data_IF_010691523998
#
_entry.id   IF_010691523998
#
_cell.length_a   1.000
_cell.length_b   1.000
_cell.length_c   1.000
_cell.angle_alpha   90.00
_cell.angle_beta   90.00
_cell.angle_gamma   90.00
#
_symmetry.space_group_name_H-M   'P 1'
#
loop_
_entity.id
_entity.type
_entity.pdbx_description
1 polymer ?
#
# COMPACT_ATOMS: atom_id res chain seq x y z
N UNK A 1 12.26 -5.00 -10.40
CA UNK A 1 12.78 -3.43 -10.24
C UNK A 1 11.58 -3.58 -8.57
N UNK A 2 10.04 -3.57 -8.96
CA UNK A 2 8.80 -3.11 -8.26
C UNK A 2 8.77 -4.54 -7.28
N UNK A 3 9.40 -5.75 -7.47
CA UNK A 3 9.33 -6.81 -7.04
C UNK A 3 10.49 -6.59 -6.12
N UNK A 4 11.61 -6.51 -6.80
CA UNK A 4 12.29 -6.47 -5.68
C UNK A 4 12.66 -5.53 -4.47
N UNK A 5 12.33 -4.51 -4.97
CA UNK A 5 12.22 -3.57 -3.73
C UNK A 5 11.25 -3.55 -2.88
N UNK A 6 10.08 -4.32 -3.04
CA UNK A 6 8.56 -4.72 -2.18
C UNK A 6 9.09 -6.31 -1.54
N UNK A 7 10.15 -7.17 -1.94
CA UNK A 7 10.97 -7.72 -1.29
C UNK A 7 11.80 -7.16 -0.07
N UNK A 8 13.19 -6.72 -1.01
CA UNK A 8 13.92 -6.20 0.34
C UNK A 8 13.61 -5.29 1.35
N UNK A 9 12.60 -4.66 1.18
CA UNK A 9 11.78 -3.67 2.20
C UNK A 9 11.07 -4.53 3.48
N UNK A 10 10.50 -5.76 2.66
CA UNK A 10 9.83 -6.72 3.80
C UNK A 10 10.53 -7.69 4.11
N UNK A 11 12.14 -7.72 4.05
CA UNK A 11 13.01 -8.49 4.68
C UNK A 11 13.72 -7.51 5.56
N UNK A 12 13.82 -6.43 5.45
CA UNK A 12 14.83 -5.65 5.96
C UNK A 12 13.92 -5.26 6.87
N UNK A 13 13.30 -4.83 7.09
CA UNK A 13 12.04 -3.77 8.15
C UNK A 13 11.40 -4.77 9.38
N UNK A 14 11.70 -4.98 10.36
CA UNK A 14 10.68 -5.87 11.28
C UNK A 14 9.36 -5.38 11.25
N UNK A 15 8.14 -6.17 11.16
CA UNK A 15 7.15 -5.72 10.98
C UNK A 15 6.76 -5.67 12.79
N UNK A 16 6.51 -4.28 13.23
CA UNK A 16 6.21 -4.04 14.77
C UNK A 16 5.48 -3.05 14.66
N UNK A 17 4.56 -2.41 15.26
CA UNK A 17 3.46 -0.92 16.01
C UNK A 17 4.35 0.00 16.07
N UNK A 18 4.03 1.45 16.10
CA UNK A 18 4.91 2.58 16.71
C UNK A 18 4.39 2.49 18.23
N UNK A 19 3.52 1.84 18.57
CA UNK A 19 3.32 1.54 20.45
C UNK A 19 4.68 0.72 20.64
N UNK A 20 5.05 -0.20 20.00
CA UNK A 20 6.02 -1.35 20.26
C UNK A 20 7.39 -0.54 20.01
N UNK A 21 7.28 0.02 19.45
CA UNK A 21 8.71 0.89 18.49
C UNK A 21 9.21 1.85 19.21
N UNK A 22 8.26 3.05 19.42
CA UNK A 22 8.21 4.33 20.00
C UNK A 22 7.24 4.65 21.43
N UNK A 23 6.81 3.63 21.80
CA UNK A 23 5.77 4.16 22.96
C UNK A 23 4.97 5.37 22.72
N UNK A 24 4.44 5.16 21.37
CA UNK A 24 3.53 6.34 20.94
C UNK A 24 2.65 5.79 19.34
N UNK A 25 1.32 6.17 19.88
CA UNK A 25 0.09 5.85 18.23
C UNK A 25 1.00 6.51 17.36
N UNK A 26 0.49 6.33 15.49
CA UNK A 26 0.77 6.83 14.68
C UNK A 26 2.20 7.69 14.66
N UNK A 27 3.21 7.39 14.87
CA UNK A 27 4.61 8.24 14.69
C UNK A 27 5.17 7.64 13.19
N UNK A 28 5.19 8.86 12.81
CA UNK A 28 5.21 8.75 11.08
C UNK A 28 6.90 9.01 10.77
N UNK A 29 7.67 8.03 10.66
CA UNK A 29 9.08 8.05 9.74
C UNK A 29 9.41 7.09 8.66
N UNK A 30 10.88 7.02 8.28
CA UNK A 30 11.01 6.48 7.47
C UNK A 30 11.68 5.06 8.61
N UNK A 31 11.15 3.50 8.36
CA UNK A 31 11.94 2.69 9.43
C UNK A 31 13.14 2.39 8.84
N UNK A 32 14.02 2.49 9.78
CA UNK A 32 15.75 1.90 9.58
C UNK A 32 15.36 0.22 10.56
N UNK A 33 14.84 -0.06 10.80
CA UNK A 33 15.34 -1.70 11.62
C UNK A 33 13.56 -1.94 12.27
N UNK A 34 12.54 -1.15 12.25
CA UNK A 34 11.12 -1.81 12.38
C UNK A 34 10.41 -0.90 11.98
N UNK A 35 9.06 -1.20 12.05
CA UNK A 35 7.74 0.21 11.46
C UNK A 35 6.85 -1.07 11.33
N UNK A 36 5.57 -0.24 11.43
CA UNK A 36 3.76 -0.44 11.22
C UNK A 36 3.98 -0.57 9.50
N UNK A 37 2.52 -0.60 9.29
CA UNK A 37 1.93 -0.66 7.65
C UNK A 37 3.09 0.82 7.04
N UNK A 38 2.22 1.59 7.63
CA UNK A 38 2.36 3.09 7.39
C UNK A 38 4.15 3.08 6.98
N UNK A 39 4.64 3.26 7.98
CA UNK A 39 6.60 2.96 7.46
C UNK A 39 7.17 2.10 6.37
N UNK A 40 6.42 1.06 6.55
CA UNK A 40 6.84 -0.13 4.91
C UNK A 40 6.16 0.37 3.65
N UNK A 41 4.92 1.84 3.65
CA UNK A 41 4.31 2.21 2.27
C UNK A 41 5.52 3.22 2.13
N UNK A 42 5.68 3.68 3.10
CA UNK A 42 6.67 5.12 3.07
C UNK A 42 8.48 4.52 2.45
N UNK A 43 8.99 3.69 2.91
CA UNK A 43 9.75 3.16 2.72
C UNK A 43 10.00 2.88 0.85
N UNK A 44 8.93 2.00 0.80
CA UNK A 44 8.72 1.36 -0.88
C UNK A 44 8.36 2.35 -1.71
N UNK A 45 8.00 3.83 -1.13
CA UNK A 45 7.93 4.43 -2.24
C UNK A 45 8.97 5.53 -2.08
N UNK A 46 10.07 5.78 -1.60
CA UNK A 46 10.98 6.35 -1.69
C UNK A 46 12.23 5.39 -2.45
N UNK A 47 11.69 4.88 -2.42
CA UNK A 47 13.05 3.39 -2.76
C UNK A 47 12.66 3.52 -4.47
N UNK A 48 11.11 3.49 -4.53
CA UNK A 48 11.02 3.22 -5.74
C UNK A 48 11.00 4.34 -6.89
N UNK A 49 10.68 5.54 -5.82
CA UNK A 49 11.14 7.03 -6.42
C UNK A 49 12.43 7.43 -7.20
N UNK A 50 13.78 6.68 -5.88
CA UNK A 50 15.00 6.41 -5.96
C UNK A 50 15.57 5.81 -7.52
N UNK A 51 14.47 5.01 -7.54
CA UNK A 51 14.88 4.25 -9.02
C UNK A 51 14.01 4.53 -10.12
N UNK A 52 13.80 5.97 -10.11
CA UNK A 52 13.01 6.90 -11.35
C UNK A 52 11.20 6.74 -11.68
N UNK A 53 11.04 5.89 -10.47
CA UNK A 53 9.51 5.25 -10.76
C UNK A 53 8.48 7.05 -10.54
N UNK A 54 7.50 7.30 -11.47
CA UNK A 54 7.31 8.32 -10.82
C UNK A 54 6.22 8.53 -9.59
N UNK A 55 6.37 9.75 -8.65
CA UNK A 55 5.70 10.02 -7.66
C UNK A 55 4.33 10.02 -7.81
N UNK A 56 3.88 10.32 -8.81
CA UNK A 56 2.38 10.61 -9.08
C UNK A 56 1.75 9.03 -9.76
N UNK A 57 2.67 7.86 -9.73
CA UNK A 57 1.95 6.62 -9.91
C UNK A 57 2.21 5.73 -8.70
N UNK A 58 2.96 6.13 -7.46
CA UNK A 58 3.03 5.44 -6.17
C UNK A 58 2.13 6.67 -5.25
N UNK A 59 0.83 5.54 -5.17
CA UNK A 59 -0.25 6.04 -4.17
C UNK A 59 -0.35 5.59 -3.16
N UNK A 60 -0.11 6.74 -1.92
CA UNK A 60 -0.91 5.35 -0.40
C UNK A 60 -2.13 5.20 -0.40
N UNK A 61 -2.87 3.95 -0.42
CA UNK A 61 -3.77 3.24 -0.22
C UNK A 61 -4.41 2.98 1.10
N UNK A 62 -5.39 3.35 1.88
CA UNK A 62 -5.85 2.84 2.88
C UNK A 62 -7.15 2.18 2.49
N UNK A 63 -6.99 0.56 3.05
CA UNK A 63 -7.56 -0.46 2.76
C UNK A 63 -8.56 -1.26 4.14
N UNK A 64 -9.71 -1.99 3.75
CA UNK A 64 -9.51 -2.82 4.94
C UNK A 64 -9.67 -4.31 4.96
N UNK A 65 -8.94 -5.01 5.58
CA UNK A 65 -8.64 -6.33 5.65
C UNK A 65 -9.53 -7.43 5.72
N UNK A 66 -9.80 -8.53 4.99
CA UNK A 66 -10.89 -9.46 5.64
C UNK A 66 -11.34 -10.02 7.12
N UNK A 67 -10.13 -9.36 8.38
CA UNK A 67 -10.73 -9.42 9.29
C UNK A 67 -11.80 -8.09 10.23
N UNK A 68 -11.26 -7.21 9.08
CA UNK A 68 -12.24 -5.98 9.44
C UNK A 68 -11.35 -5.21 9.99
N UNK A 69 -9.68 -5.24 9.81
CA UNK A 69 -8.96 -4.20 10.55
C UNK A 69 -8.56 -3.18 9.14
N UNK A 70 -8.48 -1.81 9.19
CA UNK A 70 -7.40 -1.18 8.87
C UNK A 70 -6.42 -1.42 8.61
N UNK A 71 -5.85 -1.42 7.01
CA UNK A 71 -4.26 -1.31 6.64
C UNK A 71 -3.94 -0.27 5.36
N UNK A 72 -2.45 -0.19 5.48
CA UNK A 72 -2.13 0.80 4.72
C UNK A 72 -1.32 -0.07 3.61
N UNK A 73 -1.30 -0.20 2.26
CA UNK A 73 -0.51 -0.16 1.06
C UNK A 73 -0.09 0.68 -0.10
N UNK A 74 0.80 0.34 -0.41
CA UNK A 74 1.31 1.27 -1.82
C UNK A 74 0.62 0.25 -3.02
N UNK A 75 -0.30 1.19 -3.42
CA UNK A 75 -0.60 1.39 -4.68
C UNK A 75 0.15 1.61 -5.85
N UNK A 76 0.88 0.56 -7.11
CA UNK A 76 1.69 1.26 -7.96
C UNK A 76 0.86 1.39 -9.58
N UNK A 77 0.75 2.50 -9.71
CA UNK A 77 0.28 2.48 -11.28
C UNK A 77 1.40 1.84 -12.21
N UNK A 78 0.87 1.18 -13.43
CA UNK A 78 1.45 1.12 -14.58
C UNK A 78 0.90 0.97 -15.68
N UNK A 79 1.47 0.70 -16.64
CA UNK A 79 1.02 0.59 -18.27
C UNK A 79 0.15 -0.75 -18.15
N UNK A 80 0.78 -1.77 -17.65
CA UNK A 80 -0.14 -3.03 -17.44
C UNK A 80 -1.48 -3.48 -16.24
N UNK A 81 -1.80 -2.50 -15.58
CA UNK A 81 -2.71 -2.02 -14.46
C UNK A 81 -2.28 -1.23 -13.15
N UNK A 82 -3.26 -1.91 -12.17
CA UNK A 82 -2.67 -1.45 -10.68
C UNK A 82 -1.84 -2.26 -9.82
N UNK A 83 -0.82 -2.26 -9.21
CA UNK A 83 -0.28 -3.33 -8.32
C UNK A 83 -0.28 -2.84 -6.67
N UNK A 84 -0.35 -3.62 -5.93
CA UNK A 84 -0.14 -3.64 -4.78
C UNK A 84 1.15 -4.06 -3.42
N UNK A 85 2.03 -3.65 -3.09
CA UNK A 85 2.87 -3.91 -2.54
C UNK A 85 2.73 -3.43 -0.89
N UNK A 86 2.83 -4.66 -0.02
CA UNK A 86 1.96 -4.93 0.96
C UNK A 86 3.73 -5.88 1.78
N UNK A 87 3.40 -5.31 3.40
CA UNK A 87 4.02 -5.71 3.99
C UNK A 87 3.81 -7.05 4.80
N UNK A 88 1.91 -7.26 4.52
CA UNK A 88 1.78 -8.53 4.88
C UNK A 88 1.14 -9.55 3.81
N UNK A 89 1.44 -9.20 2.71
CA UNK A 89 1.36 -10.12 1.91
C UNK A 89 3.05 -10.07 0.76
N UNK A 90 3.57 -10.81 0.77
CA UNK A 90 5.09 -10.33 -0.31
C UNK A 90 4.64 -10.40 -1.49
N UNK A 91 3.83 -11.02 -1.94
CA UNK A 91 3.49 -11.34 -3.60
C UNK A 91 2.92 -9.90 -4.02
N UNK A 92 3.37 -9.21 -4.72
CA UNK A 92 2.75 -7.94 -5.29
C UNK A 92 2.22 -8.64 -6.56
N UNK A 93 0.51 -8.38 -5.69
CA UNK A 93 -0.48 -8.56 -6.10
C UNK A 93 -1.23 -7.29 -7.51
N UNK A 94 -1.71 -7.99 -8.38
CA UNK A 94 -2.72 -7.01 -8.83
C UNK A 94 -3.95 -6.74 -8.12
N UNK A 95 -4.42 -5.14 -8.07
CA UNK A 95 -5.39 -4.63 -7.12
C UNK A 95 -6.98 -5.52 -6.89
N UNK A 96 -7.33 -6.40 -7.72
CA UNK A 96 -8.45 -7.15 -8.13
C UNK A 96 -8.29 -8.63 -7.59
N UNK A 97 -7.26 -8.67 -7.10
CA UNK A 97 -6.44 -9.93 -7.07
C UNK A 97 -6.40 -10.31 -5.20
N UNK A 98 -6.39 -8.99 -4.98
CA UNK A 98 -6.30 -8.95 -3.18
C UNK A 98 -8.04 -9.09 -2.63
N UNK A 99 -7.79 -9.61 -1.46
CA UNK A 99 -9.10 -9.70 -0.79
C UNK A 99 -9.18 -8.42 -0.02
N UNK A 100 -8.60 -7.24 -0.35
CA UNK A 100 -8.66 -6.10 0.98
C UNK A 100 -9.43 -5.34 -0.12
N UNK A 101 -10.57 -4.72 0.90
CA UNK A 101 -12.00 -4.06 0.57
C UNK A 101 -10.99 -2.27 0.42
N UNK A 102 -11.01 -1.77 -0.80
CA UNK A 102 -10.48 -0.40 -0.89
C UNK A 102 -11.19 0.86 -0.84
N UNK A 103 -10.60 1.78 0.36
CA UNK A 103 -11.44 2.85 0.99
C UNK A 103 -11.29 4.13 0.71
N UNK A 104 -9.80 4.13 0.66
CA UNK A 104 -8.97 5.31 0.27
C UNK A 104 -7.94 5.54 -0.18
N UNK A 105 -7.37 6.44 -1.56
CA UNK A 105 -6.38 6.41 -1.68
C UNK A 105 -5.71 7.85 -2.21
N UNK A 106 -4.60 7.94 -1.77
CA UNK A 106 -4.03 9.22 -2.44
C UNK A 106 -4.30 9.77 -3.64
N UNK A 107 -4.71 11.04 -4.07
CA UNK A 107 -4.87 11.44 -5.25
C UNK A 107 -3.75 11.57 -6.26
N UNK A 108 -3.52 11.14 -7.43
CA UNK A 108 -2.74 11.52 -8.65
C UNK A 108 -2.28 12.38 -9.01
N UNK A 109 -3.20 13.14 -8.55
CA UNK A 109 -3.39 14.90 -9.42
C UNK A 109 -2.86 16.08 -7.96
N UNK A 110 -2.91 15.72 -6.48
CA UNK A 110 -2.48 15.84 -5.43
C UNK A 110 -1.96 15.14 -4.34
N UNK A 111 -1.18 15.40 -3.85
CA UNK A 111 -0.21 15.06 -3.17
C UNK A 111 -0.80 14.56 -1.49
N UNK A 112 -1.28 16.10 -1.01
CA UNK A 112 -2.85 16.56 -0.29
C UNK A 112 -3.88 15.93 0.05
N UNK A 113 -4.03 15.30 -1.03
CA UNK A 113 -5.81 15.28 -1.36
C UNK A 113 -6.37 13.52 -1.40
N UNK A 114 -6.96 13.28 -1.11
CA UNK A 114 -7.66 11.80 -0.73
C UNK A 114 -8.78 11.50 -1.71
N UNK A 115 -9.10 10.54 -2.21
CA UNK A 115 -10.12 10.30 -3.15
C UNK A 115 -10.50 9.23 -2.61
N UNK A 116 -12.16 9.18 -2.41
CA UNK A 116 -12.61 7.50 -2.13
C UNK A 116 -12.60 6.92 -2.74
N UNK A 117 -12.33 5.41 -2.45
CA UNK A 117 -12.51 4.44 -3.66
C UNK A 117 -13.67 4.13 -3.33
N UNK A 118 -14.63 3.55 -4.30
CA UNK A 118 -15.76 2.95 -4.23
C UNK A 118 -15.68 1.52 -5.24
N UNK A 119 -15.32 0.42 -3.90
CA UNK A 119 -14.73 -0.67 -4.81
C UNK A 119 -16.03 -1.35 -5.76
N UNK A 120 -15.85 -0.97 -6.84
CA UNK A 120 -16.54 -1.39 -8.11
C UNK A 120 -16.64 -2.77 -8.72
N UNK A 121 -15.40 -3.54 -7.66
CA UNK A 121 -15.44 -5.23 -8.40
C UNK A 121 -16.87 -5.75 -7.71
N UNK A 122 -18.15 -5.27 -6.48
CA UNK A 122 -19.42 -5.58 -6.80
C UNK A 122 -20.29 -5.65 -7.68
N UNK A 123 -19.92 -4.55 -8.79
CA UNK A 123 -21.00 -4.28 -9.88
C UNK A 123 -20.72 -5.14 -11.10
N UNK A 124 -19.38 -5.77 -10.95
CA UNK A 124 -19.44 -7.16 -12.23
C UNK A 124 -19.78 -8.62 -11.74
N UNK A 125 -20.81 -9.02 -10.95
CA UNK A 125 -21.30 -9.82 -10.43
C UNK A 125 -22.93 -9.53 -10.95
N UNK A 126 -23.19 -8.90 -11.88
CA UNK A 126 -24.13 -8.47 -12.97
C UNK A 126 -24.88 -9.53 -13.46
N UNK A 127 -25.93 -10.09 -12.94
CA UNK A 127 -27.03 -11.41 -13.87
C UNK A 127 -26.34 -11.48 -14.77
N UNK A 128 -26.44 -13.33 -14.47
CA UNK A 128 -26.65 -14.26 -15.52
C UNK A 128 -28.30 -14.75 -14.80
N UNK A 129 -28.99 -14.87 -15.99
CA UNK A 129 -30.35 -15.50 -15.78
C UNK A 129 -31.41 -15.10 -14.84
#
# INVERSE_FOLDING_TARGET
QIIDVNERVNTTIAPMTDMEVWGQEEYWEYPTTAGDCDGYMLLKRRELMALGVPANTLLFTVVRQPNGEGHAVLTVRTDRGDFILDNLDPRVLAWNKTDYTYLKRQSTYSTGSWVSIRDDRDILVGSIH
#
